data_IF_020046092936
#
_entry.id   IF_020046092936
#
_cell.length_a   1.000
_cell.length_b   1.000
_cell.length_c   1.000
_cell.angle_alpha   90.00
_cell.angle_beta   90.00
_cell.angle_gamma   90.00
#
_symmetry.space_group_name_H-M   'P 1'
#
loop_
_entity.id
_entity.type
_entity.pdbx_description
1 polymer ?
#
# COMPACT_ATOMS: atom_id res chain seq x y z
N UNK A 1 20.73 -21.17 18.78
CA UNK A 1 19.44 -20.31 18.91
C UNK A 1 19.18 -21.89 18.96
N UNK A 2 18.16 -21.92 19.95
CA UNK A 2 17.01 -23.43 19.72
C UNK A 2 16.28 -23.41 18.63
N UNK A 3 15.99 -24.36 18.29
CA UNK A 3 14.97 -25.31 17.00
C UNK A 3 13.96 -24.39 16.84
N UNK A 4 13.25 -23.85 18.23
CA UNK A 4 11.91 -23.26 18.24
C UNK A 4 12.36 -21.58 17.91
N UNK A 5 13.20 -20.75 17.89
CA UNK A 5 13.69 -19.69 17.60
C UNK A 5 13.67 -19.80 15.65
N UNK A 6 14.72 -21.08 15.75
CA UNK A 6 14.67 -21.21 14.07
C UNK A 6 13.46 -21.23 13.84
N UNK A 7 12.53 -22.39 14.05
CA UNK A 7 11.24 -22.07 13.12
C UNK A 7 10.19 -20.97 13.19
N UNK A 8 10.54 -20.15 14.80
CA UNK A 8 9.61 -19.02 14.67
C UNK A 8 10.26 -17.63 13.19
N UNK A 9 11.20 -17.87 13.44
CA UNK A 9 12.17 -16.77 12.21
C UNK A 9 11.70 -17.24 10.65
N UNK A 10 11.79 -18.84 10.55
CA UNK A 10 11.57 -19.12 9.09
C UNK A 10 10.25 -19.37 9.08
N UNK A 11 9.33 -19.12 9.87
CA UNK A 11 8.02 -19.40 9.50
C UNK A 11 7.53 -17.55 9.17
N UNK A 12 7.91 -16.82 10.01
CA UNK A 12 7.93 -15.75 9.91
C UNK A 12 8.23 -15.22 8.80
N UNK A 13 9.48 -15.68 8.00
CA UNK A 13 10.16 -15.03 6.50
C UNK A 13 9.33 -15.19 5.37
N UNK A 14 8.49 -16.31 5.53
CA UNK A 14 8.16 -16.93 4.79
C UNK A 14 6.39 -16.67 4.65
N UNK A 15 5.91 -16.43 5.69
CA UNK A 15 4.47 -15.37 5.89
C UNK A 15 3.64 -16.60 5.36
N UNK A 16 2.11 -16.17 4.50
CA UNK A 16 1.76 -16.64 3.73
C UNK A 16 1.40 -17.95 3.01
N UNK A 17 3.32 -18.24 2.43
CA UNK A 17 3.08 -19.37 1.68
C UNK A 17 3.38 -20.62 2.47
N UNK A 18 4.57 -20.51 3.32
CA UNK A 18 4.48 -21.12 4.53
C UNK A 18 5.54 -21.91 4.30
N UNK A 19 6.04 -23.04 4.56
CA UNK A 19 7.37 -23.51 4.48
C UNK A 19 6.89 -25.52 4.92
N UNK A 20 7.45 -26.35 4.14
CA UNK A 20 7.08 -28.17 4.18
C UNK A 20 7.88 -28.24 4.83
N UNK A 21 7.56 -29.49 5.43
CA UNK A 21 8.41 -30.49 5.96
C UNK A 21 9.57 -30.74 5.93
N UNK A 22 10.13 -31.14 4.64
CA UNK A 22 11.50 -31.39 3.98
C UNK A 22 12.30 -30.30 4.23
N UNK A 23 11.71 -29.45 3.57
CA UNK A 23 12.44 -27.80 3.86
C UNK A 23 12.49 -27.53 5.46
N UNK A 24 11.94 -27.70 6.04
CA UNK A 24 12.33 -27.67 7.75
C UNK A 24 13.06 -28.68 8.35
N UNK A 25 12.91 -30.09 7.81
CA UNK A 25 14.50 -31.21 8.02
C UNK A 25 15.41 -30.51 7.74
N UNK A 26 15.90 -30.37 6.50
CA UNK A 26 16.56 -30.03 5.67
C UNK A 26 17.35 -28.26 6.42
N UNK A 27 16.75 -27.65 6.91
CA UNK A 27 17.25 -26.06 7.08
C UNK A 27 17.76 -26.19 8.55
N UNK A 28 16.59 -27.11 9.50
CA UNK A 28 17.27 -27.19 10.82
C UNK A 28 18.16 -28.52 11.54
N UNK A 29 18.45 -29.47 9.84
CA UNK A 29 19.07 -30.67 9.95
C UNK A 29 18.93 -31.88 11.49
N UNK A 30 17.72 -32.02 10.93
CA UNK A 30 16.62 -32.98 11.65
C UNK A 30 16.33 -34.18 11.35
N UNK A 31 15.58 -35.06 12.03
CA UNK A 31 14.77 -36.02 11.70
C UNK A 31 13.58 -35.68 11.50
N UNK A 32 12.90 -36.51 10.27
CA UNK A 32 11.15 -36.12 10.32
C UNK A 32 10.40 -35.93 11.33
N UNK A 33 10.76 -37.02 12.15
CA UNK A 33 10.16 -37.53 13.39
C UNK A 33 10.46 -35.65 14.33
N UNK A 34 12.13 -35.49 14.74
CA UNK A 34 11.68 -34.48 15.06
C UNK A 34 11.22 -33.07 14.35
N UNK A 35 10.61 -33.03 13.56
CA UNK A 35 10.30 -32.09 12.53
C UNK A 35 9.04 -32.04 13.08
N UNK A 36 8.37 -33.30 13.26
CA UNK A 36 7.10 -33.53 14.09
C UNK A 36 7.17 -33.19 15.38
N UNK A 37 7.27 -33.18 16.05
CA UNK A 37 7.50 -32.79 16.94
C UNK A 37 7.97 -31.48 17.88
N UNK A 38 8.66 -30.82 17.19
CA UNK A 38 8.89 -29.39 17.00
C UNK A 38 8.04 -28.66 17.00
N UNK A 39 7.15 -29.42 15.57
CA UNK A 39 5.93 -28.53 15.45
C UNK A 39 4.65 -28.41 16.12
N UNK A 40 4.64 -29.75 16.98
CA UNK A 40 3.69 -30.18 17.95
C UNK A 40 4.17 -29.34 19.22
N UNK A 41 5.24 -29.04 19.78
CA UNK A 41 5.53 -28.45 21.35
C UNK A 41 5.72 -26.95 20.93
N UNK A 42 6.18 -26.46 19.39
CA UNK A 42 5.32 -24.85 18.87
C UNK A 42 4.39 -24.69 19.45
N UNK A 43 3.46 -25.25 18.68
CA UNK A 43 2.26 -25.05 18.68
C UNK A 43 1.62 -24.68 20.46
N UNK A 44 1.70 -25.96 21.25
CA UNK A 44 1.81 -25.41 22.34
C UNK A 44 2.26 -24.23 23.10
N UNK A 45 3.24 -24.04 22.93
CA UNK A 45 3.95 -22.99 23.54
C UNK A 45 2.99 -21.47 22.80
N UNK A 46 2.51 -21.48 21.28
CA UNK A 46 1.58 -20.92 20.66
C UNK A 46 0.31 -20.17 21.74
N UNK A 47 -0.48 -21.83 22.11
CA UNK A 47 -1.71 -21.69 22.44
C UNK A 47 -1.65 -20.54 23.92
N UNK A 48 -0.79 -20.47 24.64
CA UNK A 48 -0.66 -19.37 25.51
C UNK A 48 -1.26 -18.19 25.42
N UNK A 49 -2.27 -17.64 26.22
CA UNK A 49 -3.11 -16.05 25.69
C UNK A 49 -1.69 -14.76 25.75
N UNK A 50 -0.98 -14.98 26.16
CA UNK A 50 0.19 -13.95 25.78
C UNK A 50 0.16 -14.16 24.14
N UNK A 51 0.20 -14.70 23.69
CA UNK A 51 0.56 -15.06 22.32
C UNK A 51 -0.55 -14.53 20.88
N UNK A 52 -0.36 -14.08 19.99
CA UNK A 52 -1.43 -13.57 19.19
C UNK A 52 -0.95 -14.40 17.93
N UNK A 53 -0.66 -15.11 18.02
CA UNK A 53 -0.23 -16.29 16.73
C UNK A 53 -0.52 -17.56 16.95
N UNK A 54 -1.07 -18.46 15.84
CA UNK A 54 -1.10 -19.74 15.99
C UNK A 54 0.19 -20.47 14.42
N UNK A 55 0.29 -21.29 14.80
CA UNK A 55 0.88 -22.29 13.79
C UNK A 55 -0.07 -23.38 13.09
N UNK A 56 -0.05 -23.23 11.55
CA UNK A 56 -1.35 -24.27 11.07
C UNK A 56 -0.53 -24.91 10.08
N UNK A 57 -1.45 -26.18 9.49
CA UNK A 57 -0.87 -26.73 8.43
C UNK A 57 -1.38 -27.59 7.84
N UNK A 58 -1.90 -26.15 6.54
CA UNK A 58 -2.80 -26.05 5.22
C UNK A 58 -2.18 -26.97 4.14
N UNK A 59 -2.61 -27.91 3.29
CA UNK A 59 -2.09 -28.20 2.17
C UNK A 59 -0.90 -28.80 2.35
N UNK A 60 -0.35 -29.21 3.21
CA UNK A 60 1.01 -29.58 3.40
C UNK A 60 1.81 -28.25 3.95
N UNK A 61 1.71 -27.12 3.83
CA UNK A 61 2.43 -25.97 4.25
C UNK A 61 2.27 -25.71 5.78
N UNK A 62 3.30 -25.52 6.51
CA UNK A 62 3.15 -25.21 8.21
C UNK A 62 3.67 -23.79 8.00
N UNK A 63 2.59 -22.81 8.61
CA UNK A 63 2.94 -21.05 8.74
C UNK A 63 2.44 -21.21 10.17
N UNK A 64 2.61 -19.56 10.11
CA UNK A 64 2.38 -18.56 11.29
C UNK A 64 1.06 -17.77 10.58
N UNK A 65 0.08 -17.91 11.32
CA UNK A 65 -1.47 -16.70 11.32
C UNK A 65 -1.77 -16.44 12.74
N UNK A 66 -2.09 -15.30 12.39
CA UNK A 66 -3.00 -14.33 13.69
C UNK A 66 -4.30 -15.52 14.57
N UNK A 67 -4.44 -15.90 15.38
CA UNK A 67 -5.30 -16.02 16.45
C UNK A 67 -6.72 -15.67 15.73
N UNK A 68 -7.57 -17.06 15.65
CA UNK A 68 -8.79 -16.23 15.66
C UNK A 68 -9.31 -15.12 16.51
N UNK A 69 -9.12 -15.23 17.37
CA UNK A 69 -10.05 -13.78 18.36
C UNK A 69 -9.43 -12.44 17.99
N UNK A 70 -8.10 -12.37 17.29
CA UNK A 70 -7.87 -11.49 17.16
C UNK A 70 -8.59 -10.28 15.94
N UNK A 71 -9.53 -11.17 15.08
CA UNK A 71 -9.61 -10.90 13.91
C UNK A 71 -10.78 -9.89 14.09
N UNK A 72 -11.49 -9.20 14.64
CA UNK A 72 -12.40 -7.91 15.02
C UNK A 72 -10.75 -6.70 15.12
N UNK A 73 -9.63 -6.86 16.17
CA UNK A 73 -9.20 -6.09 16.24
C UNK A 73 -7.92 -5.92 15.25
N UNK A 74 -7.66 -6.64 14.72
CA UNK A 74 -7.02 -6.91 13.62
C UNK A 74 -7.66 -6.05 12.05
N UNK A 75 -9.25 -6.46 12.04
CA UNK A 75 -10.14 -5.64 11.03
C UNK A 75 -10.06 -4.16 11.12
N UNK A 76 -10.27 -3.95 12.75
CA UNK A 76 -10.17 -2.40 13.09
C UNK A 76 -9.12 -1.91 12.38
N UNK A 77 -8.13 -1.90 12.78
CA UNK A 77 -6.78 -1.67 12.58
C UNK A 77 -6.48 -1.28 11.43
N UNK A 78 -7.01 -2.11 10.53
CA UNK A 78 -6.83 -2.42 8.81
C UNK A 78 -7.31 -1.49 8.24
N UNK A 79 -9.06 -1.13 9.19
CA UNK A 79 -9.61 0.29 9.14
C UNK A 79 -9.20 1.18 9.28
N UNK A 80 -8.40 1.58 10.75
CA UNK A 80 -7.68 2.75 10.94
C UNK A 80 -6.64 3.12 9.41
N UNK A 81 -6.23 1.78 8.99
CA UNK A 81 -5.38 2.39 7.81
C UNK A 81 -6.11 2.65 6.73
N UNK A 82 -7.21 2.56 6.59
CA UNK A 82 -8.54 3.24 5.39
C UNK A 82 -8.12 4.79 5.77
N UNK A 83 -7.74 5.24 6.39
CA UNK A 83 -6.80 6.84 6.70
C UNK A 83 -5.92 6.97 5.41
N UNK A 84 -5.89 5.59 4.85
CA UNK A 84 -5.21 5.84 3.47
C UNK A 84 -5.86 6.14 2.27
N UNK A 85 -7.39 5.90 2.11
CA UNK A 85 -7.92 6.44 1.17
C UNK A 85 -7.95 8.19 1.06
N UNK A 86 -7.83 8.08 -0.43
CA UNK A 86 -7.54 9.52 -0.81
C UNK A 86 -8.77 10.07 -0.71
N UNK A 87 -9.23 11.20 0.11
CA UNK A 87 -10.00 12.13 -0.03
C UNK A 87 -10.52 12.61 -1.28
N UNK A 88 -11.86 13.01 -1.40
CA UNK A 88 -12.26 13.31 -2.78
C UNK A 88 -11.54 14.49 -3.41
N UNK A 89 -10.69 15.44 -2.83
CA UNK A 89 -9.92 16.67 -2.98
C UNK A 89 -8.55 16.14 -3.38
N UNK A 90 -8.11 14.68 -2.68
CA UNK A 90 -6.66 14.33 -3.07
C UNK A 90 -7.21 13.13 -4.56
N UNK A 91 -7.81 12.63 -4.53
CA UNK A 91 -8.50 12.27 -5.97
C UNK A 91 -8.50 13.15 -7.31
N UNK A 92 -9.35 13.98 -6.57
CA UNK A 92 -8.67 15.31 -7.78
C UNK A 92 -7.85 16.01 -8.08
N UNK A 93 -6.96 16.43 -7.45
CA UNK A 93 -5.62 16.62 -7.49
C UNK A 93 -4.68 15.22 -7.94
N UNK A 94 -5.02 14.16 -7.82
CA UNK A 94 -4.21 13.08 -8.38
C UNK A 94 -4.82 12.75 -9.88
N UNK A 95 -6.18 13.16 -10.46
CA UNK A 95 -6.75 12.76 -11.53
C UNK A 95 -6.10 13.77 -12.33
N UNK A 96 -5.58 15.45 -11.74
CA UNK A 96 -5.37 16.21 -13.02
C UNK A 96 -3.73 15.85 -13.01
N UNK A 97 -3.08 15.60 -12.05
CA UNK A 97 -1.68 14.96 -11.81
C UNK A 97 -1.56 14.37 -13.29
N UNK A 98 -2.19 12.55 -13.30
CA UNK A 98 -2.08 12.06 -13.97
C UNK A 98 -2.35 12.05 -15.37
N UNK A 99 -3.41 13.21 -15.54
CA UNK A 99 -3.91 13.86 -16.83
C UNK A 99 -3.20 14.53 -17.90
N UNK A 100 -2.54 15.89 -16.86
CA UNK A 100 -1.68 16.53 -16.99
C UNK A 100 -0.40 17.15 -16.90
N UNK A 101 0.64 15.92 -16.02
CA UNK A 101 1.94 15.80 -15.65
C UNK A 101 2.81 15.62 -17.44
N UNK A 102 4.25 16.59 -17.23
CA UNK A 102 4.35 17.07 -15.79
C UNK A 102 3.53 18.89 -16.08
N UNK A 103 3.22 18.49 -14.54
CA UNK A 103 2.19 19.96 -13.75
C UNK A 103 2.84 20.70 -12.83
N UNK A 104 2.75 22.00 -12.52
CA UNK A 104 3.19 22.92 -11.20
C UNK A 104 2.23 22.70 -10.32
N UNK A 105 2.39 22.88 -8.78
CA UNK A 105 0.88 23.09 -7.73
C UNK A 105 0.72 24.28 -8.07
N UNK A 106 0.78 25.40 -8.98
CA UNK A 106 0.39 26.71 -8.85
C UNK A 106 -0.87 25.99 -10.46
N UNK A 107 -0.59 25.86 -11.10
CA UNK A 107 -1.66 25.19 -12.28
C UNK A 107 -2.54 24.30 -11.95
N UNK A 108 -1.84 23.04 -10.85
CA UNK A 108 -3.20 22.29 -10.60
C UNK A 108 -4.00 23.35 -9.34
N UNK A 109 -3.47 24.26 -8.36
CA UNK A 109 -4.73 25.34 -7.91
C UNK A 109 -5.56 25.82 -8.79
N UNK A 110 -5.03 26.44 -9.93
CA UNK A 110 -5.87 26.79 -10.86
C UNK A 110 -6.94 26.21 -11.62
N UNK A 111 -6.73 24.88 -11.87
CA UNK A 111 -7.30 23.71 -12.63
C UNK A 111 -8.67 23.76 -10.95
N UNK A 112 -8.52 23.22 -9.75
CA UNK A 112 -9.20 23.21 -8.86
C UNK A 112 -9.98 24.25 -8.20
N UNK A 113 -9.22 25.56 -8.67
CA UNK A 113 -10.04 27.22 -7.88
C UNK A 113 -9.51 26.84 -6.41
N UNK A 114 -8.98 25.82 -6.10
CA UNK A 114 -8.61 25.90 -4.19
C UNK A 114 -7.45 25.28 -4.38
N UNK A 115 -6.58 25.83 -2.87
CA UNK A 115 -5.58 25.43 -2.36
C UNK A 115 -4.85 23.80 -2.65
N UNK A 116 -3.93 23.40 -3.18
CA UNK A 116 -3.71 22.08 -3.53
C UNK A 116 -2.43 21.50 -2.29
N UNK A 117 -1.79 22.25 -1.87
CA UNK A 117 -0.25 22.30 -0.96
C UNK A 117 -0.20 20.48 0.08
N UNK A 118 -1.41 21.12 0.52
CA UNK A 118 -1.70 19.49 1.52
C UNK A 118 -2.16 18.30 0.61
N UNK A 119 -2.89 18.77 -0.15
CA UNK A 119 -3.19 17.35 -1.33
C UNK A 119 -1.71 16.66 -2.02
N UNK A 120 -0.95 17.68 -2.64
CA UNK A 120 0.09 17.22 -2.84
C UNK A 120 1.13 16.35 -1.98
N UNK A 121 1.46 17.26 -1.06
CA UNK A 121 2.25 16.51 -0.25
C UNK A 121 2.16 15.16 0.53
N UNK A 122 0.28 14.68 0.35
CA UNK A 122 -0.26 13.96 0.94
C UNK A 122 0.33 12.24 0.22
N UNK A 123 -0.21 13.06 -1.48
CA UNK A 123 -0.22 12.16 -2.58
C UNK A 123 1.40 11.49 -2.64
N UNK A 124 2.68 12.70 -2.25
CA UNK A 124 3.66 12.62 -2.63
C UNK A 124 4.31 11.60 -1.01
N UNK A 125 3.87 11.89 -0.22
CA UNK A 125 3.89 10.77 1.03
C UNK A 125 3.61 9.17 0.57
N UNK A 126 1.97 9.33 -0.32
CA UNK A 126 1.52 7.79 -0.51
C UNK A 126 2.32 7.47 -1.74
N UNK A 127 3.58 7.84 -2.45
CA UNK A 127 4.36 7.54 -2.84
C UNK A 127 3.41 7.32 -4.35
N UNK A 128 2.34 8.40 -4.79
CA UNK A 128 1.34 8.40 -5.72
C UNK A 128 2.19 9.42 -6.85
N UNK A 129 3.02 10.17 -6.40
CA UNK A 129 3.20 11.36 -7.70
C UNK A 129 5.08 11.65 -7.23
N UNK A 130 5.57 12.05 -7.65
CA UNK A 130 6.82 12.80 -7.51
C UNK A 130 7.06 13.77 -7.96
N UNK A 131 8.21 14.58 -7.91
CA UNK A 131 8.91 15.83 -8.15
C UNK A 131 9.32 15.65 -9.20
N UNK A 132 8.91 15.99 -10.72
CA UNK A 132 10.12 15.58 -12.04
C UNK A 132 11.05 16.79 -12.52
N UNK A 133 11.29 17.63 -11.87
CA UNK A 133 11.97 19.12 -12.23
C UNK A 133 11.37 20.06 -12.13
N UNK A 134 11.82 21.17 -12.50
CA UNK A 134 11.24 22.17 -12.48
C UNK A 134 11.05 23.27 -13.20
N UNK A 135 10.13 23.94 -13.46
CA UNK A 135 9.39 24.44 -15.28
C UNK A 135 10.37 25.47 -15.28
N UNK A 136 10.65 25.75 -16.72
CA UNK A 136 11.44 26.81 -17.18
C UNK A 136 10.80 28.14 -17.03
N UNK A 137 9.86 28.77 -15.99
CA UNK A 137 9.17 29.56 -15.36
C UNK A 137 9.93 30.79 -14.67
N UNK A 138 9.08 32.23 -14.04
CA UNK A 138 9.85 33.08 -13.20
C UNK A 138 9.61 32.09 -11.73
N UNK A 139 10.14 31.69 -11.19
CA UNK A 139 10.55 31.65 -9.68
C UNK A 139 10.09 29.85 -9.66
N UNK A 140 10.91 29.25 -10.95
CA UNK A 140 11.28 28.27 -11.17
C UNK A 140 10.57 26.64 -9.92
N UNK A 141 8.95 27.10 -10.00
CA UNK A 141 8.11 25.78 -9.25
C UNK A 141 8.65 24.57 -10.02
N UNK A 142 8.32 23.07 -8.34
CA UNK A 142 8.58 21.94 -8.70
C UNK A 142 7.53 21.37 -9.72
N UNK A 143 7.95 20.89 -10.67
CA UNK A 143 6.65 19.81 -11.57
C UNK A 143 6.73 18.18 -10.98
N UNK A 144 5.63 18.27 -11.31
CA UNK A 144 4.85 16.64 -10.85
C UNK A 144 4.50 15.53 -11.59
N UNK A 145 4.96 14.56 -11.58
CA UNK A 145 4.38 13.45 -12.33
C UNK A 145 4.22 12.34 -11.59
N UNK A 146 3.57 11.51 -12.12
CA UNK A 146 3.07 9.89 -11.03
C UNK A 146 3.69 9.24 -11.35
N UNK A 147 3.91 7.81 -9.89
CA UNK A 147 5.08 7.30 -10.22
C UNK A 147 4.67 6.08 -10.53
N UNK A 148 5.52 4.85 -10.67
CA UNK A 148 5.29 3.76 -10.98
C UNK A 148 4.24 2.78 -9.74
N UNK A 149 4.22 3.22 -8.66
CA UNK A 149 3.23 2.87 -7.94
C UNK A 149 2.15 3.52 -7.88
N UNK A 150 1.36 4.46 -8.82
CA UNK A 150 0.39 5.04 -9.18
C UNK A 150 -0.08 3.84 -9.96
N UNK A 151 0.62 3.45 -11.65
CA UNK A 151 0.13 2.42 -12.19
C UNK A 151 -0.29 0.55 -11.37
N UNK A 152 0.10 0.50 -10.05
CA UNK A 152 0.24 -1.08 -9.57
C UNK A 152 -1.28 -0.91 -8.63
N UNK A 153 -1.35 0.38 -8.22
CA UNK A 153 -2.52 1.01 -7.36
C UNK A 153 -3.90 1.02 -8.72
N UNK A 154 -3.54 1.35 -9.73
CA UNK A 154 -4.77 1.57 -10.61
C UNK A 154 -5.07 0.13 -11.71
N UNK A 155 -3.75 -0.60 -11.41
CA UNK A 155 -3.73 -1.36 -12.59
C UNK A 155 -3.90 -1.21 -14.11
N UNK A 156 -2.94 -0.39 -14.30
CA UNK A 156 -2.37 0.03 -15.74
C UNK A 156 -1.20 -0.15 -16.15
N UNK A 157 -1.39 -0.98 -17.29
CA UNK A 157 -0.05 -1.37 -17.84
C UNK A 157 0.60 0.15 -18.39
N UNK A 158 -0.07 1.11 -18.77
CA UNK A 158 0.45 2.75 -19.78
C UNK A 158 -0.63 3.65 -19.49
N UNK A 159 0.31 4.67 -19.39
CA UNK A 159 -0.43 5.74 -19.08
C UNK A 159 -1.90 6.04 -19.95
N UNK A 160 -1.56 5.32 -21.48
CA UNK A 160 -2.59 5.62 -22.21
C UNK A 160 -3.81 4.37 -22.06
N UNK A 161 -3.78 4.02 -20.57
CA UNK A 161 -5.35 3.07 -20.45
C UNK A 161 -5.83 3.92 -19.82
N UNK A 162 -5.43 5.56 -19.56
CA UNK A 162 -6.68 6.58 -18.73
C UNK A 162 -7.61 6.09 -19.14
N UNK A 163 -9.09 6.76 -18.68
CA UNK A 163 -9.96 7.35 -19.78
C UNK A 163 -9.93 8.32 -20.52
N UNK A 164 -9.97 8.52 -21.88
CA UNK A 164 -10.39 9.74 -21.69
C UNK A 164 -11.81 10.61 -21.49
N UNK A 165 -11.03 11.76 -21.11
CA UNK A 165 -11.62 13.20 -20.23
C UNK A 165 -11.69 13.85 -21.26
N UNK A 166 -12.99 14.05 -21.42
CA UNK A 166 -14.10 15.30 -22.64
C UNK A 166 -13.36 16.74 -21.56
N UNK A 167 -12.30 17.40 -21.58
CA UNK A 167 -12.16 18.59 -21.05
C UNK A 167 -13.27 19.73 -20.83
N UNK A 168 -14.36 19.24 -21.56
CA UNK A 168 -15.55 20.70 -21.37
C UNK A 168 -16.38 20.52 -20.18
N UNK A 169 -15.95 19.84 -19.01
CA UNK A 169 -16.43 20.15 -17.79
C UNK A 169 -15.07 20.56 -16.33
N UNK A 170 -14.10 21.55 -17.22
CA UNK A 170 -13.29 21.82 -16.27
C UNK A 170 -12.86 23.19 -16.47
N UNK A 171 -13.68 24.19 -17.95
CA UNK A 171 -13.39 25.12 -18.33
C UNK A 171 -15.04 26.18 -17.87
N UNK A 172 -16.07 25.49 -17.44
CA UNK A 172 -17.04 26.28 -17.01
C UNK A 172 -17.33 26.46 -15.93
N UNK A 173 -15.72 26.44 -14.55
CA UNK A 173 -16.22 27.56 -14.00
C UNK A 173 -15.98 28.97 -13.61
N UNK A 174 -15.25 29.25 -14.98
CA UNK A 174 -14.44 30.64 -15.29
C UNK A 174 -15.87 31.78 -15.96
N UNK A 175 -16.95 31.39 -16.57
CA UNK A 175 -17.72 32.45 -16.48
C UNK A 175 -19.04 32.66 -15.26
N UNK A 176 -19.31 32.11 -14.41
CA UNK A 176 -20.12 32.29 -13.29
C UNK A 176 -19.83 33.61 -12.59
N UNK A 177 -18.46 33.93 -12.52
CA UNK A 177 -18.34 35.23 -12.07
C UNK A 177 -18.11 36.67 -12.80
N UNK A 178 -18.09 36.60 -14.65
CA UNK A 178 -17.96 37.57 -15.14
C UNK A 178 -19.35 38.48 -15.08
N UNK A 179 -20.69 37.93 -14.76
CA UNK A 179 -21.93 38.76 -14.63
C UNK A 179 -22.51 39.46 -13.60
N UNK A 180 -21.78 40.22 -12.66
CA UNK A 180 -22.64 41.00 -11.92
C UNK A 180 -21.29 42.22 -11.26
N UNK A 181 -21.00 43.24 -12.21
CA UNK A 181 -20.47 44.36 -11.81
C UNK A 181 -21.10 45.56 -13.15
#
# INVERSE_FOLDING_TARGET
MTNHAILEGILFAFGDEGVDHEQLRLALNIDEEAVVDLIINYKEILENDDRGLELVEFGGMVKLITKSNLHEVIADMLEFNKNRQLSQAALETLAIIAYKQPITRIEIEEIRGVNSDMMCRRLEALDLIHESGRADTPGRPILYEVTPSFMDVFKLTTLNELPEIKLEMLDETHELFKSNN
#
